data_IF_586885161590
#
_entry.id   IF_586885161590
#
_cell.length_a   1.000
_cell.length_b   1.000
_cell.length_c   1.000
_cell.angle_alpha   90.00
_cell.angle_beta   90.00
_cell.angle_gamma   90.00
#
_symmetry.space_group_name_H-M   'P 1'
#
loop_
_entity.id
_entity.type
_entity.pdbx_description
1 polymer ?
#
# COMPACT_ATOMS: atom_id res chain seq x y z
N UNK A 1 13.07 -1.43 -17.78
CA UNK A 1 13.28 -3.20 -18.44
C UNK A 1 12.49 -3.42 -19.21
N UNK A 2 12.78 -3.75 -20.47
CA UNK A 2 11.28 -4.62 -21.25
C UNK A 2 10.72 -5.55 -20.26
N UNK A 3 9.52 -5.81 -20.78
CA UNK A 3 8.79 -6.76 -19.53
C UNK A 3 8.55 -7.61 -20.64
N UNK A 4 9.14 -9.06 -20.63
CA UNK A 4 8.59 -10.60 -20.98
C UNK A 4 7.48 -10.72 -20.74
N UNK A 5 7.05 -10.83 -22.13
CA UNK A 5 5.78 -11.90 -21.67
C UNK A 5 5.79 -13.07 -22.35
N UNK A 6 4.99 -14.19 -21.37
CA UNK A 6 5.21 -15.44 -21.72
C UNK A 6 3.86 -16.26 -21.53
N UNK A 7 3.62 -17.24 -22.42
CA UNK A 7 1.96 -18.36 -22.20
C UNK A 7 2.59 -19.18 -22.04
N UNK A 8 1.96 -20.28 -21.19
CA UNK A 8 1.61 -21.26 -20.70
C UNK A 8 0.28 -21.77 -20.43
N UNK A 9 -0.46 -22.81 -21.11
CA UNK A 9 -1.95 -22.79 -21.29
C UNK A 9 -2.59 -21.92 -20.87
N UNK A 10 -3.77 -21.78 -20.33
CA UNK A 10 -4.34 -20.94 -20.64
C UNK A 10 -3.59 -19.74 -19.19
N UNK A 11 -2.48 -19.51 -19.03
CA UNK A 11 -1.90 -18.39 -18.34
C UNK A 11 -1.03 -17.75 -19.24
N UNK A 12 -0.96 -16.39 -18.91
CA UNK A 12 -0.49 -15.74 -19.32
C UNK A 12 1.01 -14.97 -18.43
N UNK A 13 2.22 -14.35 -18.09
CA UNK A 13 3.07 -14.09 -17.74
C UNK A 13 3.49 -12.99 -17.97
N UNK A 14 3.43 -11.87 -17.21
CA UNK A 14 4.42 -10.49 -17.81
C UNK A 14 5.48 -10.82 -16.43
N UNK A 15 6.44 -10.89 -17.18
CA UNK A 15 7.75 -10.39 -15.89
C UNK A 15 8.52 -9.06 -15.98
N UNK A 16 8.92 -8.61 -14.81
CA UNK A 16 9.52 -7.39 -14.17
C UNK A 16 10.78 -7.71 -13.53
N UNK A 17 11.02 -8.63 -13.62
CA UNK A 17 12.35 -9.22 -13.17
C UNK A 17 12.93 -10.37 -13.93
N UNK A 18 14.19 -11.11 -13.56
CA UNK A 18 14.57 -12.35 -14.26
C UNK A 18 13.67 -12.93 -14.69
N UNK A 19 13.88 -13.74 -15.72
CA UNK A 19 12.68 -15.03 -16.51
C UNK A 19 13.04 -16.62 -15.27
N UNK A 20 11.98 -17.37 -15.22
CA UNK A 20 11.77 -18.70 -14.72
C UNK A 20 10.50 -19.14 -15.82
N UNK A 21 11.08 -20.51 -15.97
CA UNK A 21 10.47 -21.47 -16.56
C UNK A 21 8.51 -20.77 -16.14
N UNK A 22 7.50 -20.35 -17.16
CA UNK A 22 6.20 -20.38 -16.62
C UNK A 22 5.65 -21.50 -16.16
N UNK A 23 5.77 -22.84 -16.74
CA UNK A 23 5.22 -24.21 -15.93
C UNK A 23 5.81 -24.47 -14.51
N UNK A 24 6.90 -23.93 -14.58
CA UNK A 24 7.24 -23.98 -12.85
C UNK A 24 6.89 -22.91 -11.56
N UNK A 25 6.42 -22.02 -12.19
CA UNK A 25 5.81 -20.76 -11.65
C UNK A 25 4.60 -21.04 -11.40
N UNK A 26 3.26 -21.21 -12.43
CA UNK A 26 2.27 -21.52 -12.19
C UNK A 26 1.96 -23.19 -11.41
N UNK A 27 2.90 -24.17 -11.28
CA UNK A 27 2.58 -25.30 -10.36
C UNK A 27 2.77 -24.83 -9.10
N UNK A 28 3.96 -23.49 -9.08
CA UNK A 28 3.97 -23.44 -7.44
C UNK A 28 2.99 -22.68 -7.24
N UNK A 29 2.41 -21.77 -7.82
CA UNK A 29 1.19 -21.03 -7.49
C UNK A 29 -0.07 -22.19 -7.23
N UNK A 30 -0.54 -23.11 -7.92
CA UNK A 30 -1.56 -24.16 -7.53
C UNK A 30 -1.09 -24.86 -6.41
N UNK A 31 0.23 -25.19 -5.76
CA UNK A 31 0.38 -26.34 -5.06
C UNK A 31 0.40 -25.60 -3.84
N UNK A 32 1.38 -24.15 -3.70
CA UNK A 32 1.74 -23.62 -2.12
C UNK A 32 0.40 -23.29 -1.41
N UNK A 33 0.23 -23.63 -0.13
CA UNK A 33 -1.25 -23.12 0.55
C UNK A 33 -1.17 -21.44 0.76
N UNK A 34 -2.37 -21.22 1.27
CA UNK A 34 -2.82 -19.67 1.44
C UNK A 34 -2.57 -19.32 2.78
N UNK A 35 -1.11 -18.77 3.00
CA UNK A 35 -1.13 -18.26 4.59
C UNK A 35 -2.32 -17.23 4.75
N UNK A 36 -2.86 -17.09 5.51
CA UNK A 36 -4.41 -16.27 6.23
C UNK A 36 -4.03 -15.42 6.97
N UNK A 37 -4.47 -14.17 6.96
CA UNK A 37 -4.23 -13.18 7.85
C UNK A 37 -3.25 -11.73 7.26
N UNK A 38 -2.29 -12.16 6.61
CA UNK A 38 -2.01 -11.42 5.60
C UNK A 38 -2.72 -10.83 4.42
N UNK A 39 -3.68 -9.75 4.28
CA UNK A 39 -4.37 -9.38 3.37
C UNK A 39 -5.75 -9.60 3.21
N UNK A 40 -6.54 -9.50 2.17
CA UNK A 40 -8.10 -9.64 2.39
C UNK A 40 -8.27 -11.41 1.93
N UNK A 41 -7.23 -11.61 0.87
CA UNK A 41 -7.36 -12.91 0.10
C UNK A 41 -5.92 -13.78 0.80
N UNK A 42 -5.39 -13.39 1.54
CA UNK A 42 -4.12 -14.50 2.05
C UNK A 42 -3.15 -13.85 0.87
N UNK A 43 -1.99 -14.30 1.51
CA UNK A 43 -0.84 -14.42 0.42
C UNK A 43 -0.67 -16.01 0.21
N UNK A 44 0.26 -16.67 -1.30
CA UNK A 44 0.72 -17.90 -1.04
C UNK A 44 2.60 -17.27 -1.15
N UNK A 45 3.04 -17.98 -0.52
CA UNK A 45 4.40 -17.80 -0.59
C UNK A 45 5.21 -18.82 -1.48
N UNK A 46 5.88 -18.65 -2.60
CA UNK A 46 6.19 -19.89 -3.68
C UNK A 46 8.35 -19.10 -3.36
N UNK A 47 8.45 -20.12 -3.60
CA UNK A 47 10.11 -20.26 -3.62
C UNK A 47 10.29 -20.32 -5.51
N UNK A 48 11.49 -19.56 -5.85
CA UNK A 48 12.28 -20.08 -7.18
C UNK A 48 13.35 -19.49 -7.08
N UNK A 49 14.76 -20.18 -7.52
CA UNK A 49 15.91 -20.14 -7.54
C UNK A 49 16.44 -19.40 -6.99
N UNK A 50 16.48 -20.02 -5.37
CA UNK A 50 16.72 -19.67 -4.45
C UNK A 50 15.94 -18.32 -3.62
N UNK A 51 14.91 -17.70 -4.47
CA UNK A 51 14.45 -16.07 -4.44
C UNK A 51 12.94 -16.75 -3.43
N UNK A 52 12.25 -16.23 -2.41
CA UNK A 52 10.74 -16.24 -1.55
C UNK A 52 10.32 -15.03 -2.41
N UNK A 53 9.23 -15.52 -2.75
CA UNK A 53 8.11 -14.27 -3.30
C UNK A 53 6.55 -15.06 -2.62
N UNK A 54 5.71 -14.07 -2.62
CA UNK A 54 4.77 -13.44 -2.18
C UNK A 54 3.76 -13.22 -3.29
N UNK A 55 2.64 -14.35 -3.57
CA UNK A 55 2.09 -14.19 -5.02
C UNK A 55 0.48 -13.52 -4.22
N UNK A 56 -0.03 -12.72 -4.55
CA UNK A 56 -1.39 -12.29 -4.19
C UNK A 56 -2.53 -12.50 -5.23
N UNK A 57 -3.58 -12.98 -4.70
CA UNK A 57 -4.63 -13.33 -6.11
C UNK A 57 -5.47 -11.57 -6.19
N UNK A 58 -5.72 -11.40 -7.47
CA UNK A 58 -6.52 -9.82 -7.01
C UNK A 58 -8.25 -10.34 -6.32
N UNK A 59 -9.10 -9.87 -5.69
CA UNK A 59 -10.12 -9.93 -5.44
C UNK A 59 -10.86 -8.68 -6.01
N UNK A 60 -12.55 -8.31 -5.83
CA UNK A 60 -13.15 -7.41 -6.34
C UNK A 60 -13.87 -7.10 -4.62
N UNK A 61 -13.64 -5.82 -4.42
CA UNK A 61 -14.02 -4.94 -3.42
C UNK A 61 -15.73 -4.65 -3.45
N UNK A 62 -16.25 -4.30 -2.20
CA UNK A 62 -17.97 -3.99 -2.12
C UNK A 62 -18.72 -5.02 -2.84
N UNK A 63 -20.04 -4.52 -3.47
CA UNK A 63 -20.59 -5.50 -3.09
C UNK A 63 -21.22 -6.63 -4.40
N UNK A 64 -19.72 -6.24 -5.02
CA UNK A 64 -19.33 -7.15 -6.47
C UNK A 64 -18.87 -8.64 -6.43
N UNK A 65 -18.17 -8.82 -4.81
CA UNK A 65 -17.93 -10.16 -3.94
C UNK A 65 -18.54 -10.70 -4.33
N UNK A 66 -20.24 -10.42 -4.44
CA UNK A 66 -21.40 -11.69 -4.13
C UNK A 66 -21.11 -12.18 -5.32
N UNK A 67 -20.88 -11.23 -6.36
CA UNK A 67 -21.38 -11.36 -7.63
C UNK A 67 -20.41 -12.46 -8.32
N UNK A 68 -19.31 -11.66 -8.43
CA UNK A 68 -17.85 -12.09 -9.39
C UNK A 68 -16.28 -12.77 -8.69
N UNK A 69 -16.41 -12.34 -7.36
CA UNK A 69 -15.40 -12.72 -6.55
C UNK A 69 -14.18 -12.18 -6.80
N UNK A 70 -13.53 -13.34 -7.96
CA UNK A 70 -12.50 -13.38 -8.89
C UNK A 70 -12.08 -13.41 -9.67
N UNK A 71 -13.54 -12.56 -10.72
CA UNK A 71 -12.98 -12.48 -11.87
C UNK A 71 -13.52 -11.50 -12.42
N UNK A 72 -12.23 -11.22 -13.39
CA UNK A 72 -12.01 -9.78 -13.95
C UNK A 72 -12.00 -10.02 -15.36
N UNK A 73 -12.95 -8.53 -15.94
CA UNK A 73 -13.29 -8.41 -17.45
C UNK A 73 -11.63 -8.83 -18.28
N UNK A 74 -10.60 -7.93 -17.61
CA UNK A 74 -9.13 -7.43 -18.18
C UNK A 74 -7.86 -7.74 -17.64
N UNK A 75 -6.82 -7.75 -18.07
CA UNK A 75 -5.90 -7.97 -17.09
C UNK A 75 -4.87 -6.48 -16.77
N UNK A 76 -5.85 -5.61 -16.97
CA UNK A 76 -5.42 -4.19 -16.95
C UNK A 76 -4.73 -3.49 -15.59
N UNK A 77 -5.84 -4.22 -14.47
CA UNK A 77 -5.44 -3.63 -12.91
C UNK A 77 -3.90 -4.44 -12.57
N UNK A 78 -3.80 -5.70 -12.72
CA UNK A 78 -2.73 -6.51 -12.65
C UNK A 78 -1.64 -5.78 -13.37
N UNK A 79 -0.98 -5.41 -14.66
CA UNK A 79 -0.37 -4.44 -15.36
C UNK A 79 -0.24 -3.09 -14.71
N UNK A 80 -1.30 -2.08 -14.73
CA UNK A 80 -1.33 -1.01 -14.31
C UNK A 80 -0.30 -1.15 -12.97
N UNK A 81 -0.70 -1.92 -11.57
CA UNK A 81 -0.34 -2.02 -10.69
C UNK A 81 1.35 -2.56 -10.33
N UNK A 82 1.91 -3.17 -11.57
CA UNK A 82 3.13 -4.04 -11.96
C UNK A 82 3.93 -2.65 -12.18
N UNK A 83 3.20 -1.64 -13.17
CA UNK A 83 4.05 -0.90 -13.58
C UNK A 83 4.65 0.51 -13.40
N UNK A 84 3.91 0.74 -12.05
CA UNK A 84 3.45 1.36 -11.16
C UNK A 84 5.24 1.41 -10.22
N UNK A 85 4.62 0.16 -9.83
CA UNK A 85 5.83 -0.85 -8.89
C UNK A 85 6.84 -0.71 -9.43
N UNK A 86 7.34 -1.65 -11.35
CA UNK A 86 8.11 -0.89 -11.54
C UNK A 86 9.32 0.59 -11.70
N UNK A 87 8.11 1.55 -11.70
CA UNK A 87 8.45 3.17 -11.73
C UNK A 87 9.16 3.47 -10.83
N UNK A 88 8.33 3.10 -9.78
CA UNK A 88 9.41 3.44 -8.52
C UNK A 88 10.39 3.08 -7.86
N UNK A 89 10.54 1.33 -8.28
CA UNK A 89 11.74 0.93 -7.73
C UNK A 89 12.69 0.96 -8.82
N UNK A 90 12.68 1.64 -9.92
CA UNK A 90 13.78 2.42 -11.11
C UNK A 90 13.97 3.71 -10.68
N UNK A 91 12.86 4.14 -9.41
CA UNK A 91 13.50 5.50 -9.25
C UNK A 91 14.18 5.27 -7.94
N UNK A 92 14.24 4.05 -7.55
CA UNK A 92 14.99 4.08 -6.43
C UNK A 92 14.11 4.44 -4.73
N UNK A 93 12.85 4.33 -5.14
CA UNK A 93 11.83 4.44 -4.35
C UNK A 93 11.82 3.40 -3.27
N UNK A 94 11.44 3.39 -2.21
CA UNK A 94 11.36 1.72 -1.35
C UNK A 94 9.73 1.03 -1.70
N UNK A 95 9.44 0.58 -2.49
CA UNK A 95 8.82 -0.58 -2.46
C UNK A 95 9.00 -2.30 -2.78
N UNK A 96 7.75 -2.91 -2.95
CA UNK A 96 7.85 -4.24 -2.87
C UNK A 96 8.49 -4.28 -4.37
N UNK A 97 9.52 -5.29 -4.82
CA UNK A 97 10.02 -5.26 -5.77
C UNK A 97 8.69 -6.33 -6.42
N UNK A 98 8.22 -5.73 -7.58
CA UNK A 98 7.47 -6.60 -8.73
C UNK A 98 8.44 -7.66 -9.10
N UNK A 99 7.62 -9.37 -9.36
CA UNK A 99 8.25 -9.93 -9.62
C UNK A 99 7.66 -10.69 -10.83
N UNK A 100 6.26 -10.72 -11.18
CA UNK A 100 5.74 -10.94 -12.19
C UNK A 100 4.26 -10.96 -11.96
N UNK A 101 3.43 -10.55 -12.93
CA UNK A 101 2.11 -10.57 -13.07
C UNK A 101 1.09 -11.89 -13.86
N UNK A 102 0.32 -12.69 -13.10
CA UNK A 102 0.15 -13.69 -13.68
C UNK A 102 -1.43 -13.24 -14.14
N UNK A 103 -1.74 -14.12 -15.62
CA UNK A 103 -3.43 -13.90 -15.69
C UNK A 103 -3.82 -15.26 -16.19
N UNK A 104 -4.62 -15.92 -15.44
CA UNK A 104 -5.45 -17.02 -15.81
C UNK A 104 -6.16 -16.71 -17.11
N UNK A 105 -6.50 -17.41 -17.56
CA UNK A 105 -7.29 -16.87 -19.07
C UNK A 105 -8.77 -18.14 -18.56
N UNK A 106 -10.14 -17.03 -18.26
CA UNK A 106 -10.90 -18.50 -18.77
C UNK A 106 -11.80 -17.84 -19.83
N UNK A 107 -13.13 -18.32 -19.96
CA UNK A 107 -14.00 -18.19 -21.59
C UNK A 107 -14.11 -17.03 -21.30
N UNK A 108 -14.53 -16.26 -20.19
CA UNK A 108 -15.36 -14.76 -20.88
C UNK A 108 -14.28 -13.94 -19.26
N UNK A 109 -13.71 -14.50 -18.46
CA UNK A 109 -13.26 -13.84 -17.35
C UNK A 109 -11.66 -14.09 -17.19
N UNK A 110 -11.17 -13.66 -16.29
CA UNK A 110 -9.42 -13.56 -15.88
C UNK A 110 -9.71 -13.85 -14.71
N UNK A 111 -8.19 -14.61 -13.48
CA UNK A 111 -8.15 -14.54 -13.12
C UNK A 111 -6.86 -13.90 -12.58
N UNK A 112 -6.62 -12.95 -11.77
CA UNK A 112 -5.74 -12.59 -11.83
C UNK A 112 -4.35 -12.32 -10.37
N UNK A 113 -3.48 -12.28 -10.68
CA UNK A 113 -2.24 -12.76 -9.40
C UNK A 113 -0.84 -11.68 -9.78
N UNK A 114 -0.58 -10.98 -8.97
CA UNK A 114 0.51 -10.33 -8.24
C UNK A 114 1.48 -10.98 -8.00
N UNK A 115 2.93 -11.01 -8.16
CA UNK A 115 4.41 -11.67 -7.73
C UNK A 115 5.08 -10.42 -7.51
N UNK A 116 5.42 -10.57 -5.80
CA UNK A 116 6.45 -9.83 -5.88
C UNK A 116 7.47 -10.94 -4.91
N UNK A 117 8.76 -10.08 -4.77
CA UNK A 117 9.91 -10.23 -3.95
C UNK A 117 9.54 -10.55 -2.25
N UNK A 118 9.22 -11.42 -1.44
CA UNK A 118 8.68 -11.41 -0.22
C UNK A 118 9.72 -10.86 0.71
N UNK A 119 9.48 -9.83 1.38
CA UNK A 119 10.28 -9.07 2.16
C UNK A 119 9.99 -9.95 3.75
N UNK A 120 11.15 -10.23 3.89
CA UNK A 120 12.04 -11.22 5.31
C UNK A 120 12.13 -10.26 5.92
N UNK A 121 11.28 -10.73 7.50
CA UNK A 121 12.05 -10.16 8.40
C UNK A 121 11.64 -8.78 8.85
N UNK A 122 10.04 -8.55 8.00
CA UNK A 122 9.37 -7.31 8.35
C UNK A 122 8.33 -7.72 8.84
N UNK A 123 7.50 -6.69 9.65
CA UNK A 123 6.46 -6.43 10.16
C UNK A 123 6.07 -5.56 9.82
N UNK A 124 4.54 -5.40 10.00
CA UNK A 124 3.68 -4.02 9.35
C UNK A 124 3.98 -2.60 9.94
N UNK A 125 3.63 -1.58 9.68
CA UNK A 125 4.15 0.08 10.22
C UNK A 125 2.81 0.02 11.89
N UNK A 126 1.80 -0.99 11.58
CA UNK A 126 0.64 -0.85 12.44
C UNK A 126 1.41 -1.98 13.71
N UNK A 127 1.80 -3.08 13.71
CA UNK A 127 2.48 -3.80 14.12
C UNK A 127 3.57 -3.56 14.71
N UNK A 128 4.25 -2.76 14.23
CA UNK A 128 5.74 -1.75 14.72
C UNK A 128 5.35 -0.69 15.94
N UNK A 129 4.28 -0.32 15.22
CA UNK A 129 3.52 1.07 16.16
C UNK A 129 2.69 0.31 17.41
N UNK A 130 2.18 -0.78 17.62
CA UNK A 130 2.03 -1.52 18.75
C UNK A 130 3.19 -2.28 19.61
N UNK A 131 4.09 -2.26 19.03
CA UNK A 131 5.36 -2.87 19.39
C UNK A 131 6.64 -1.94 20.50
N UNK A 132 6.37 -0.36 19.68
CA UNK A 132 7.41 0.19 20.27
C UNK A 132 6.85 1.47 20.71
N UNK A 133 8.34 1.81 21.60
CA UNK A 133 7.61 2.60 22.49
C UNK A 133 8.10 4.39 22.00
N UNK A 134 7.80 5.17 22.85
CA UNK A 134 7.46 6.80 22.49
C UNK A 134 8.59 7.05 21.40
N UNK A 135 9.76 7.30 21.63
CA UNK A 135 11.07 7.15 21.14
C UNK A 135 11.34 6.56 19.99
N UNK A 136 10.96 5.25 19.98
CA UNK A 136 11.07 4.32 18.40
C UNK A 136 9.70 5.08 17.31
N UNK A 137 8.64 5.08 17.87
CA UNK A 137 7.62 5.98 17.27
C UNK A 137 7.27 7.30 16.89
N UNK A 138 8.20 8.01 17.45
CA UNK A 138 8.52 9.44 16.90
C UNK A 138 9.47 9.39 15.65
N UNK A 139 10.80 8.03 15.71
CA UNK A 139 11.42 8.13 14.46
C UNK A 139 10.81 7.81 13.79
N UNK A 140 10.08 6.54 13.78
CA UNK A 140 9.95 5.78 12.56
C UNK A 140 8.60 6.92 11.98
N UNK A 141 7.51 7.58 12.51
CA UNK A 141 6.95 8.86 11.51
C UNK A 141 7.82 9.69 11.10
N UNK A 142 8.84 10.51 11.31
CA UNK A 142 9.56 10.86 10.63
C UNK A 142 9.74 10.27 9.17
N UNK A 143 9.89 9.44 9.49
CA UNK A 143 10.47 7.97 8.43
C UNK A 143 9.13 7.97 7.08
N UNK A 144 7.94 7.86 7.83
CA UNK A 144 6.92 7.67 6.81
C UNK A 144 6.55 9.46 6.42
N UNK A 145 6.47 10.24 7.06
CA UNK A 145 6.44 11.66 6.65
C UNK A 145 7.35 12.01 5.36
N UNK A 146 8.49 11.69 5.52
CA UNK A 146 9.51 11.88 4.41
C UNK A 146 9.15 11.05 2.91
N UNK A 147 8.44 9.76 2.90
CA UNK A 147 8.27 8.56 2.43
C UNK A 147 7.20 8.88 1.89
N UNK A 148 6.17 9.73 2.75
CA UNK A 148 4.85 10.37 1.59
C UNK A 148 5.21 11.81 0.79
N UNK A 149 5.65 12.45 1.44
CA UNK A 149 7.21 13.53 0.21
C UNK A 149 7.39 13.03 -0.54
N UNK A 150 8.11 11.78 -0.28
CA UNK A 150 9.01 11.55 -1.97
C UNK A 150 7.85 10.90 -2.77
N UNK A 151 6.81 10.12 -2.49
CA UNK A 151 5.53 9.49 -3.40
C UNK A 151 4.66 10.34 -4.02
N UNK A 152 4.58 12.16 -3.56
CA UNK A 152 4.27 13.06 -4.34
C UNK A 152 5.29 13.29 -5.12
N UNK A 153 6.44 13.56 -5.26
CA UNK A 153 7.21 14.16 -5.84
C UNK A 153 7.62 12.86 -7.09
N UNK A 154 7.21 11.61 -7.26
CA UNK A 154 7.00 10.88 -7.83
C UNK A 154 6.18 10.54 -8.91
N UNK A 155 5.14 11.82 -7.97
CA UNK A 155 3.93 12.15 -9.12
C UNK A 155 2.76 10.94 -8.77
N UNK A 156 2.70 9.86 -7.76
CA UNK A 156 1.81 8.83 -7.76
C UNK A 156 0.66 8.83 -6.68
N UNK A 157 -0.30 8.70 -7.15
CA UNK A 157 -1.45 8.99 -6.12
C UNK A 157 -1.73 7.32 -6.07
N UNK A 158 -2.04 7.11 -4.84
CA UNK A 158 -2.20 6.02 -3.85
C UNK A 158 -3.46 5.67 -3.10
N UNK A 159 -4.42 5.53 -3.67
CA UNK A 159 -6.12 5.72 -2.54
C UNK A 159 -6.05 4.58 -2.13
N UNK A 160 -5.79 3.53 -1.36
CA UNK A 160 -5.87 2.36 -0.33
C UNK A 160 -4.93 2.59 0.69
N UNK A 161 -3.71 3.93 1.00
CA UNK A 161 -2.74 3.46 1.69
C UNK A 161 -3.37 4.08 2.93
N UNK A 162 -2.40 2.80 3.75
CA UNK A 162 -2.78 2.53 5.30
C UNK A 162 -1.68 2.20 5.88
N UNK A 163 -1.80 1.82 7.04
CA UNK A 163 -0.30 1.37 8.20
C UNK A 163 -0.14 -0.02 7.46
N UNK A 164 -0.80 -0.95 7.20
CA UNK A 164 -0.74 -2.32 6.95
C UNK A 164 -0.15 -2.23 5.60
N UNK A 165 -0.38 -1.13 4.89
CA UNK A 165 0.49 -1.55 3.56
C UNK A 165 1.56 -0.68 3.23
N UNK A 166 1.96 -0.64 4.52
CA UNK A 166 3.88 -0.08 4.68
C UNK A 166 4.24 -1.14 5.67
N UNK A 167 5.61 -1.73 4.79
CA UNK A 167 6.22 -2.54 5.51
C UNK A 167 7.58 -2.02 6.63
N UNK A 168 7.86 -2.40 7.70
CA UNK A 168 9.08 -1.98 8.57
C UNK A 168 9.97 -3.10 8.51
N UNK A 169 11.32 -2.99 8.01
CA UNK A 169 12.57 -3.72 8.19
C UNK A 169 12.88 -3.87 9.97
N UNK A 170 13.84 -4.61 9.69
CA UNK A 170 14.71 -4.73 11.48
C UNK A 170 15.52 -3.62 11.36
N UNK A 171 16.15 -2.85 10.29
CA UNK A 171 17.06 -1.56 10.49
C UNK A 171 16.00 -0.26 10.65
N UNK A 172 14.44 -0.75 10.18
CA UNK A 172 13.20 0.19 10.64
C UNK A 172 13.60 1.25 8.96
N UNK A 173 13.96 0.67 8.11
CA UNK A 173 13.77 1.04 6.77
C UNK A 173 11.99 1.25 6.42
N UNK A 174 11.59 1.35 5.55
CA UNK A 174 10.12 1.68 5.39
C UNK A 174 9.79 1.17 3.64
N UNK A 175 8.49 0.55 3.75
CA UNK A 175 8.87 -0.25 1.92
C UNK A 175 7.25 -0.40 2.01
N UNK A 176 6.80 0.47 1.20
CA UNK A 176 5.41 0.50 0.61
C UNK A 176 5.15 -0.64 -0.39
N UNK A 177 3.83 -1.54 0.24
CA UNK A 177 3.03 -2.00 -0.86
C UNK A 177 2.14 -1.45 -1.55
N UNK A 178 1.47 -3.06 -1.98
CA UNK A 178 -0.37 -2.52 -2.61
C UNK A 178 -0.39 -1.19 -3.29
N UNK A 179 -0.44 -1.20 -4.30
CA UNK A 179 -0.39 0.18 -5.40
C UNK A 179 -1.48 -0.37 -6.26
N UNK A 180 -2.50 -1.15 -5.63
CA UNK A 180 -3.59 -1.22 -6.21
C UNK A 180 -4.91 -0.19 -6.66
N UNK A 181 -5.36 -0.16 -7.15
CA UNK A 181 -5.52 1.47 -7.89
C UNK A 181 -4.64 2.65 -7.98
N UNK A 182 -3.91 2.56 -7.60
CA UNK A 182 -2.55 4.20 -7.58
C UNK A 182 -2.69 4.22 -9.10
N UNK A 183 -2.49 5.88 -9.38
CA UNK A 183 -1.99 6.22 -10.47
C UNK A 183 -1.15 7.50 -10.35
N UNK A 184 -0.34 7.15 -11.34
CA UNK A 184 0.73 8.18 -12.17
C UNK A 184 0.04 9.51 -12.25
N UNK A 185 0.15 10.79 -12.07
CA UNK A 185 -0.46 12.12 -12.03
C UNK A 185 0.34 13.41 -11.38
N UNK A 186 0.14 14.33 -11.70
CA UNK A 186 0.82 15.84 -11.25
C UNK A 186 0.04 15.43 -10.21
N UNK A 187 0.39 15.44 -8.74
CA UNK A 187 -0.11 15.49 -7.55
C UNK A 187 -0.18 16.56 -7.08
N UNK A 188 -2.11 16.91 -6.57
CA UNK A 188 -2.16 18.15 -6.30
C UNK A 188 -2.37 18.15 -4.82
N UNK A 189 -2.36 19.42 -3.72
CA UNK A 189 -2.68 19.59 -2.43
C UNK A 189 -4.00 18.77 -1.74
N UNK A 190 -5.06 18.53 -2.90
CA UNK A 190 -6.10 17.95 -2.90
C UNK A 190 -5.95 16.33 -2.41
N UNK A 191 -4.84 15.96 -3.77
CA UNK A 191 -5.00 14.71 -3.81
C UNK A 191 -3.72 13.79 -2.15
N UNK A 192 -2.87 14.40 -1.95
CA UNK A 192 -2.11 14.26 -0.77
C UNK A 192 -3.15 14.59 0.43
N UNK A 193 -3.94 15.58 0.46
CA UNK A 193 -5.37 15.45 1.51
C UNK A 193 -6.02 14.13 1.61
N UNK A 194 -6.30 13.90 0.43
CA UNK A 194 -7.38 12.34 0.41
C UNK A 194 -6.84 11.67 1.07
N UNK A 195 -5.41 10.89 0.88
CA UNK A 195 -4.41 10.07 0.74
C UNK A 195 -4.45 10.22 2.43
N UNK A 196 -3.75 11.45 3.09
CA UNK A 196 -3.78 11.41 4.32
C UNK A 196 -5.00 11.09 5.35
N UNK A 197 -6.17 11.23 4.19
CA UNK A 197 -7.72 11.23 5.17
C UNK A 197 -7.75 9.81 5.57
N UNK A 198 -7.26 9.18 4.34
CA UNK A 198 -7.67 7.62 4.02
C UNK A 198 -6.91 6.96 5.13
N UNK A 199 -5.61 7.52 5.60
CA UNK A 199 -4.80 7.00 6.33
C UNK A 199 -5.06 7.21 7.97
N UNK A 200 -5.59 8.52 8.38
CA UNK A 200 -6.39 8.97 9.18
C UNK A 200 -7.43 7.98 9.95
N UNK A 201 -8.44 8.03 9.08
CA UNK A 201 -9.58 6.88 9.23
C UNK A 201 -9.16 5.51 9.58
N UNK A 202 -7.80 5.07 8.75
CA UNK A 202 -7.70 3.93 9.05
C UNK A 202 -6.97 3.85 10.64
N UNK A 203 -6.38 4.32 11.33
CA UNK A 203 -5.82 4.62 12.37
C UNK A 203 -7.11 5.01 13.30
N UNK A 204 -7.60 5.65 13.14
CA UNK A 204 -9.35 5.88 14.10
C UNK A 204 -10.02 4.27 13.81
N UNK A 205 -10.00 3.73 12.81
CA UNK A 205 -10.67 2.63 13.11
C UNK A 205 -9.57 1.56 13.99
N UNK A 206 -8.97 1.55 13.69
CA UNK A 206 -7.72 0.86 14.85
C UNK A 206 -7.59 1.34 16.37
N UNK A 207 -7.58 2.72 16.31
CA UNK A 207 -8.22 2.93 17.98
C UNK A 207 -9.09 2.40 18.57
N UNK A 208 -10.45 2.91 17.59
CA UNK A 208 -11.37 2.42 18.33
C UNK A 208 -11.52 0.53 18.72
N UNK A 209 -11.05 0.09 17.97
CA UNK A 209 -10.97 -1.36 18.16
C UNK A 209 -9.79 -1.49 19.07
N UNK A 210 -9.68 -0.49 19.99
CA UNK A 210 -8.10 -1.14 20.96
C UNK A 210 -6.56 -1.47 20.07
N UNK A 211 -6.45 -1.44 19.42
CA UNK A 211 -5.49 -2.08 18.37
C UNK A 211 -4.35 -1.03 18.53
N UNK A 212 -4.91 0.18 18.44
CA UNK A 212 -3.56 1.51 18.47
C UNK A 212 -3.92 2.37 19.33
N UNK A 213 -3.06 3.36 19.25
CA UNK A 213 -3.43 4.42 20.23
C UNK A 213 -2.06 5.25 19.95
N UNK A 214 -2.41 6.17 18.91
CA UNK A 214 -1.76 7.45 17.87
C UNK A 214 -1.51 8.56 18.94
N UNK A 215 -0.88 9.10 19.55
CA UNK A 215 -0.43 10.18 20.36
C UNK A 215 -0.53 11.44 19.42
N UNK A 216 -1.27 12.40 20.17
CA UNK A 216 -0.53 13.80 19.54
C UNK A 216 0.82 14.43 18.75
N UNK A 217 1.46 13.96 19.52
CA UNK A 217 2.68 14.61 19.04
C UNK A 217 2.89 13.55 17.86
N UNK A 218 3.02 12.51 17.79
CA UNK A 218 3.24 11.48 16.44
C UNK A 218 2.46 12.15 15.23
N UNK A 219 1.37 12.32 15.53
CA UNK A 219 0.18 13.14 14.36
C UNK A 219 0.90 14.19 13.99
N UNK A 220 0.96 15.71 15.19
CA UNK A 220 1.60 16.87 14.48
C UNK A 220 3.32 16.50 14.20
N UNK A 221 4.08 15.88 14.66
CA UNK A 221 5.40 15.44 14.07
C UNK A 221 4.82 15.20 12.37
N UNK A 222 4.40 14.10 12.23
CA UNK A 222 3.96 13.96 10.73
C UNK A 222 3.34 14.88 9.50
N UNK A 223 2.55 16.08 10.42
CA UNK A 223 2.07 16.55 9.51
C UNK A 223 3.11 17.80 9.69
N UNK A 224 4.23 18.40 10.58
CA UNK A 224 5.12 18.82 10.67
C UNK A 224 6.26 18.80 9.37
N UNK A 225 6.91 17.81 9.53
CA UNK A 225 7.72 17.35 8.92
C UNK A 225 7.10 16.91 7.24
N UNK A 226 6.51 16.65 6.95
CA UNK A 226 5.87 16.78 5.69
C UNK A 226 5.20 18.39 4.99
N UNK A 227 5.06 19.07 5.93
CA UNK A 227 4.46 20.55 5.61
C UNK A 227 5.96 21.52 5.41
N UNK A 228 7.22 20.93 6.05
CA UNK A 228 8.28 21.56 5.91
C UNK A 228 8.83 21.26 4.83
N UNK A 229 8.63 19.90 4.44
CA UNK A 229 9.01 19.03 2.88
C UNK A 229 8.51 19.73 1.61
N UNK A 230 7.08 19.65 1.85
CA UNK A 230 6.10 19.85 0.82
C UNK A 230 5.96 21.90 0.61
N UNK A 231 6.14 22.19 1.24
CA UNK A 231 5.83 24.12 1.13
C UNK A 231 4.01 23.87 1.77
N UNK A 232 3.22 22.62 2.01
CA UNK A 232 1.94 22.54 2.20
C UNK A 232 1.38 22.13 3.73
N UNK A 233 0.91 23.22 4.06
CA UNK A 233 0.18 23.12 5.49
C UNK A 233 -1.37 22.13 5.64
N UNK A 234 -0.85 20.53 5.16
CA UNK A 234 -2.37 19.74 5.46
C UNK A 234 -3.23 19.84 6.82
N UNK A 235 -2.58 20.20 7.95
CA UNK A 235 -3.23 20.69 9.04
C UNK A 235 -4.75 21.58 8.54
N UNK A 236 -4.10 22.71 8.14
CA UNK A 236 -5.33 24.31 7.68
C UNK A 236 -5.84 23.53 6.49
N UNK A 237 -5.03 22.76 5.56
CA UNK A 237 -5.74 22.81 4.15
C UNK A 237 -7.29 21.95 4.69
N UNK A 238 -7.17 20.51 5.79
CA UNK A 238 -8.07 19.85 5.87
C UNK A 238 -9.11 20.42 6.99
N UNK A 239 -8.30 21.37 8.09
CA UNK A 239 -9.30 22.26 8.51
C UNK A 239 -10.73 23.09 7.63
N UNK A 240 -10.23 23.85 6.88
CA UNK A 240 -10.73 24.92 5.83
C UNK A 240 -12.24 23.64 5.09
N UNK A 241 -11.93 22.72 4.67
CA UNK A 241 -12.78 21.85 4.23
C UNK A 241 -13.93 21.17 4.94
N UNK A 242 -13.65 21.23 5.96
CA UNK A 242 -14.64 21.12 7.17
C UNK A 242 -15.71 21.59 7.75
N UNK A 243 -15.53 23.00 7.55
CA UNK A 243 -16.12 24.01 7.76
C UNK A 243 -16.73 24.38 6.59
N UNK A 244 -16.08 24.37 5.38
CA UNK A 244 -17.32 24.53 4.40
C UNK A 244 -18.24 23.50 4.01
N UNK A 245 -18.11 22.22 4.22
CA UNK A 245 -18.80 20.83 3.87
C UNK A 245 -20.32 20.44 5.14
N UNK A 246 -19.79 21.58 6.67
CA UNK A 246 -21.08 21.25 7.32
C UNK A 246 -21.01 19.48 7.83
N UNK A 247 -19.97 18.81 7.51
CA UNK A 247 -19.53 17.43 8.00
C UNK A 247 -19.03 17.01 9.49
N UNK A 248 -19.81 17.37 10.68
CA UNK A 248 -18.86 17.80 12.09
C UNK A 248 -18.84 16.45 13.15
N UNK A 249 -18.44 15.39 11.92
CA UNK A 249 -18.99 14.07 13.21
C UNK A 249 -17.12 13.34 12.87
N UNK A 250 -16.78 13.00 11.50
CA UNK A 250 -15.77 11.59 11.25
C UNK A 250 -14.31 12.36 10.57
N UNK A 251 -13.74 13.62 10.61
CA UNK A 251 -12.62 13.50 10.42
C UNK A 251 -12.10 14.53 11.27
N UNK A 252 -12.19 15.23 11.70
CA UNK A 252 -12.33 16.08 12.85
C UNK A 252 -11.32 15.72 14.31
N UNK A 253 -10.98 14.41 14.59
CA UNK A 253 -10.50 14.01 15.86
C UNK A 253 -8.94 14.08 15.31
N UNK A 254 -8.27 13.50 14.39
CA UNK A 254 -7.23 13.63 13.60
C UNK A 254 -6.14 14.80 13.96
N UNK A 255 -7.01 16.55 13.74
CA UNK A 255 -6.83 17.53 13.66
C UNK A 255 -7.31 18.25 14.88
N UNK A 256 -8.50 17.94 15.61
CA UNK A 256 -8.86 18.79 17.22
C UNK A 256 -7.30 18.29 17.97
N UNK A 257 -7.08 17.26 17.96
CA UNK A 257 -6.03 16.60 19.00
C UNK A 257 -4.91 17.25 18.59
N UNK A 258 -4.70 18.32 17.37
CA UNK A 258 -2.66 18.46 17.47
C UNK A 258 -3.79 20.00 17.13
N UNK A 259 -4.85 20.66 16.93
CA UNK A 259 -4.90 22.62 16.94
C UNK A 259 -5.67 22.73 18.63
N UNK A 260 -6.42 21.68 19.32
CA UNK A 260 -7.29 22.46 19.85
C UNK A 260 -7.02 22.09 21.57
N UNK A 261 -5.56 21.09 21.74
CA UNK A 261 -4.61 21.35 22.79
C UNK A 261 -3.69 22.35 23.56
N UNK A 262 -3.90 23.32 22.61
CA UNK A 262 -2.57 23.99 22.50
C UNK A 262 -2.72 25.82 23.41
N UNK A 263 -4.27 25.13 24.01
CA UNK A 263 -4.62 26.49 25.41
C UNK A 263 -4.77 25.61 26.82
N UNK A 264 -3.95 24.40 26.93
CA UNK A 264 -3.88 24.05 28.29
C UNK A 264 -2.50 23.16 28.99
#
# INVERSE_FOLDING_TARGET
MAVIKKQWRRFTLFYYSFFVDPASLVRRLSDSPIVAGKGRGGIRLIETRGLRLAVRKYLHGGLFRALTRDLFLNQGRVTAEAEILVYLRDKGFPVVVPFAGIVEKLPFFRRLYLVTVFEEDTISFLEYLQQSGRRQRLRIVRKLARLMWQLEKEGVYHPDLHLRNVLVTRENELILLDFDRARRKTISPGDMRRMFRRLGRFVEKMERRGQLAVGRMEKALFLRIYARLSGVDMARTMEGEEKTRGYLHRAGWFMESVLYGARQ
#
